data_IF_583130418530
#
_entry.id   IF_583130418530
#
_cell.length_a   1.000
_cell.length_b   1.000
_cell.length_c   1.000
_cell.angle_alpha   90.00
_cell.angle_beta   90.00
_cell.angle_gamma   90.00
#
_symmetry.space_group_name_H-M   'P 1'
#
loop_
_entity.id
_entity.type
_entity.pdbx_description
1 polymer ?
#
# COMPACT_ATOMS: atom_id res chain seq x y z
N UNK A 1 10.38 -20.92 13.65
CA UNK A 1 11.86 -21.55 13.03
C UNK A 1 12.11 -19.79 11.78
N UNK A 2 13.46 -19.18 13.02
CA UNK A 2 13.91 -18.03 11.75
C UNK A 2 14.84 -18.67 11.10
N UNK A 3 14.60 -18.83 9.60
CA UNK A 3 15.82 -19.16 8.73
C UNK A 3 16.94 -17.83 8.63
N UNK A 4 17.70 -18.92 9.64
CA UNK A 4 19.13 -17.84 8.96
C UNK A 4 19.53 -17.86 7.90
N UNK A 5 19.54 -17.39 7.03
CA UNK A 5 20.21 -16.93 5.23
C UNK A 5 21.54 -16.73 5.83
N UNK A 6 22.46 -17.26 4.87
CA UNK A 6 23.85 -16.66 5.32
C UNK A 6 24.05 -16.56 3.84
N UNK A 7 24.62 -15.48 3.18
CA UNK A 7 25.55 -15.34 2.17
C UNK A 7 27.07 -15.50 2.21
N UNK A 8 27.95 -15.56 1.61
CA UNK A 8 29.55 -15.26 1.51
C UNK A 8 29.87 -14.44 0.21
N UNK A 9 29.51 -14.26 -0.53
CA UNK A 9 29.65 -13.58 -1.55
C UNK A 9 28.55 -12.66 -1.80
N UNK A 10 28.74 -11.50 -2.77
CA UNK A 10 27.38 -11.01 -3.58
C UNK A 10 26.24 -12.01 -4.23
N UNK A 11 26.61 -12.89 -5.08
CA UNK A 11 26.29 -13.60 -6.03
C UNK A 11 24.59 -14.35 -4.94
N UNK A 12 25.31 -15.05 -4.09
CA UNK A 12 24.67 -15.85 -2.73
C UNK A 12 23.85 -15.10 -2.30
N UNK A 13 24.16 -13.89 -1.89
CA UNK A 13 23.44 -12.45 -1.60
C UNK A 13 22.41 -12.03 -2.56
N UNK A 14 22.26 -12.07 -3.36
CA UNK A 14 21.65 -11.69 -4.25
C UNK A 14 20.21 -12.80 -4.45
N UNK A 15 21.00 -14.00 -4.49
CA UNK A 15 19.93 -15.43 -4.80
C UNK A 15 19.24 -15.63 -3.25
N UNK A 16 19.33 -14.59 -2.36
CA UNK A 16 18.34 -14.53 -1.03
C UNK A 16 17.47 -13.14 -0.62
N UNK A 17 18.01 -12.26 -1.49
CA UNK A 17 16.92 -10.64 -1.53
C UNK A 17 15.24 -11.14 -2.09
N UNK A 18 15.35 -11.98 -2.58
CA UNK A 18 13.85 -12.49 -3.17
C UNK A 18 12.85 -12.97 -1.97
N UNK A 19 13.28 -13.68 -0.98
CA UNK A 19 12.83 -14.41 0.30
C UNK A 19 13.02 -13.20 1.18
N UNK A 20 13.92 -12.44 1.51
CA UNK A 20 13.97 -11.82 2.58
C UNK A 20 12.55 -10.27 1.83
N UNK A 21 12.55 -9.72 0.47
CA UNK A 21 11.56 -9.32 0.30
C UNK A 21 10.00 -9.87 0.53
N UNK A 22 10.11 -11.61 0.13
CA UNK A 22 9.00 -11.80 0.09
C UNK A 22 8.40 -12.03 -1.25
N UNK A 23 9.26 -11.58 -2.23
CA UNK A 23 8.88 -11.56 -3.67
C UNK A 23 9.80 -11.25 -4.29
N UNK A 24 9.97 -11.26 -5.84
CA UNK A 24 10.99 -10.87 -6.97
C UNK A 24 10.42 -9.62 -7.09
N UNK A 25 11.66 -9.04 -6.74
CA UNK A 25 11.48 -7.09 -7.29
C UNK A 25 11.95 -7.46 -8.52
N UNK A 26 11.28 -6.40 -9.40
CA UNK A 26 11.81 -5.76 -10.58
C UNK A 26 11.20 -4.23 -10.75
N UNK A 27 12.28 -3.50 -11.44
CA UNK A 27 11.53 -2.23 -11.59
C UNK A 27 11.72 -1.76 -9.98
N UNK A 28 12.97 -2.04 -9.26
CA UNK A 28 13.01 -1.02 -7.78
C UNK A 28 14.42 -1.17 -7.38
N UNK A 29 13.96 -0.46 -6.72
CA UNK A 29 15.39 -0.60 -5.58
C UNK A 29 15.35 -1.15 -4.57
N UNK A 30 15.95 -2.09 -3.57
CA UNK A 30 15.67 -2.59 -2.39
C UNK A 30 17.31 -2.30 -1.50
N UNK A 31 16.47 -1.83 -0.17
CA UNK A 31 17.81 -1.40 0.75
C UNK A 31 16.98 -2.10 1.86
N UNK A 32 18.33 -3.30 2.32
CA UNK A 32 18.65 -4.13 3.36
C UNK A 32 19.13 -3.68 4.25
N UNK A 33 18.64 -3.21 5.57
CA UNK A 33 19.04 -2.56 6.80
C UNK A 33 19.65 -4.02 8.00
N UNK A 34 20.72 -3.69 8.17
CA UNK A 34 21.74 -4.14 9.67
C UNK A 34 22.05 -3.97 10.12
N UNK A 35 21.40 -4.83 11.46
CA UNK A 35 22.43 -4.41 12.52
C UNK A 35 24.12 -5.84 12.90
N UNK A 36 24.78 -5.15 12.78
CA UNK A 36 25.86 -6.02 12.41
C UNK A 36 25.99 -6.97 11.06
N UNK A 37 25.93 -7.86 11.16
CA UNK A 37 26.05 -8.86 10.40
C UNK A 37 24.69 -9.27 9.72
N UNK A 38 23.73 -9.31 10.55
CA UNK A 38 22.48 -9.43 10.03
C UNK A 38 21.64 -8.39 9.49
N UNK A 39 20.63 -8.94 8.37
CA UNK A 39 19.69 -8.14 7.63
C UNK A 39 18.61 -8.36 8.55
N UNK A 40 17.76 -7.32 8.60
CA UNK A 40 16.87 -6.74 9.54
C UNK A 40 15.10 -6.75 8.50
N UNK A 41 14.99 -7.23 7.81
CA UNK A 41 13.94 -7.49 6.11
C UNK A 41 14.85 -6.77 5.47
N UNK A 42 14.16 -6.56 3.91
CA UNK A 42 14.06 -5.48 2.73
C UNK A 42 12.85 -4.78 2.86
N UNK A 43 13.63 -3.57 1.93
CA UNK A 43 12.73 -2.91 1.62
C UNK A 43 12.65 -2.13 0.14
N UNK A 44 11.32 -1.95 -0.02
CA UNK A 44 11.66 -1.64 -1.58
C UNK A 44 11.11 -0.70 -1.82
N UNK A 45 11.67 0.34 -2.51
CA UNK A 45 11.15 1.59 -3.45
C UNK A 45 11.00 1.51 -4.96
N UNK A 46 10.35 2.24 -5.55
CA UNK A 46 9.87 2.34 -6.88
C UNK A 46 11.61 3.11 -7.40
N UNK A 47 11.58 2.92 -8.55
CA UNK A 47 13.37 3.48 -9.12
C UNK A 47 12.86 5.25 -9.31
N UNK A 48 13.76 5.89 -8.64
CA UNK A 48 13.75 7.12 -9.25
C UNK A 48 13.07 7.61 -10.85
N UNK A 49 12.39 8.71 -10.43
CA UNK A 49 11.69 9.18 -11.70
C UNK A 49 12.12 10.68 -12.19
N UNK A 50 12.25 10.56 -13.43
CA UNK A 50 13.60 11.46 -14.28
C UNK A 50 13.28 12.98 -14.08
N UNK A 51 11.77 12.97 -13.09
CA UNK A 51 11.45 14.45 -12.47
C UNK A 51 11.63 14.73 -10.95
N UNK A 52 12.43 13.71 -10.28
CA UNK A 52 12.99 13.67 -9.39
C UNK A 52 14.51 13.84 -8.96
N UNK A 53 14.83 14.94 -8.40
CA UNK A 53 16.35 14.81 -8.35
C UNK A 53 16.88 13.59 -7.44
N UNK A 54 18.08 13.68 -7.69
CA UNK A 54 19.00 12.39 -6.88
C UNK A 54 18.97 12.55 -5.80
N UNK A 55 19.65 13.32 -5.46
CA UNK A 55 19.54 13.99 -3.91
C UNK A 55 18.05 14.15 -2.67
N UNK A 56 17.60 14.45 -3.63
CA UNK A 56 15.76 14.13 -2.73
C UNK A 56 15.57 12.75 -2.56
N UNK A 57 15.98 11.96 -3.65
CA UNK A 57 15.46 10.40 -3.60
C UNK A 57 16.19 10.43 -2.47
N UNK A 58 17.56 10.24 -2.71
CA UNK A 58 18.58 9.49 -2.01
C UNK A 58 18.30 10.13 -0.63
N UNK A 59 18.12 11.33 -0.09
CA UNK A 59 18.03 11.83 1.18
C UNK A 59 16.50 11.09 2.06
N UNK A 60 15.30 10.44 1.52
CA UNK A 60 13.99 10.22 1.42
C UNK A 60 14.43 8.64 1.77
N UNK A 61 15.18 7.91 0.96
CA UNK A 61 15.81 6.30 0.78
C UNK A 61 16.47 6.32 1.94
N UNK A 62 17.62 6.82 2.41
CA UNK A 62 18.42 6.77 3.89
C UNK A 62 17.45 7.38 4.60
N UNK A 63 16.63 8.27 4.93
CA UNK A 63 15.98 8.48 5.38
C UNK A 63 14.92 7.43 5.98
N UNK A 64 14.25 6.10 5.77
CA UNK A 64 13.80 5.05 5.56
C UNK A 64 14.94 4.48 6.73
N UNK A 65 15.89 4.33 5.94
CA UNK A 65 16.96 3.03 6.69
C UNK A 65 17.23 3.89 8.59
N UNK A 66 17.44 5.07 8.87
CA UNK A 66 17.52 5.72 9.98
C UNK A 66 16.68 5.86 10.95
N UNK A 67 15.08 5.29 10.33
CA UNK A 67 13.34 4.48 11.04
C UNK A 67 14.05 3.76 11.91
N UNK A 68 15.20 2.79 11.03
CA UNK A 68 15.00 1.11 11.46
C UNK A 68 15.72 1.45 12.76
N UNK A 69 15.38 0.66 14.24
CA UNK A 69 16.35 1.09 15.36
C UNK A 69 17.01 -0.07 14.82
N UNK A 70 18.29 0.34 15.40
CA UNK A 70 19.78 -0.25 15.62
C UNK A 70 20.25 -0.51 14.16
N UNK A 71 19.90 -0.41 12.77
CA UNK A 71 20.44 -0.35 12.17
C UNK A 71 21.99 0.27 11.58
N UNK A 72 23.21 -0.12 11.44
CA UNK A 72 24.49 0.43 11.43
C UNK A 72 24.61 0.06 10.21
N UNK A 73 24.44 -0.62 9.13
CA UNK A 73 24.70 -0.77 7.81
C UNK A 73 23.45 -1.43 6.84
N UNK A 74 23.68 -0.86 5.30
CA UNK A 74 22.81 -1.01 4.50
C UNK A 74 23.33 -1.62 3.69
N UNK A 75 22.89 -2.60 2.65
CA UNK A 75 23.08 -3.49 1.38
C UNK A 75 21.93 -2.62 0.48
N UNK A 76 22.17 -2.28 -1.26
CA UNK A 76 21.67 -1.96 -1.86
C UNK A 76 21.80 -2.60 -3.53
N UNK A 77 20.22 -3.11 -3.47
CA UNK A 77 20.22 -3.43 -5.24
C UNK A 77 18.75 -3.38 -5.89
N UNK A 78 19.67 -2.58 -7.08
CA UNK A 78 18.88 -2.36 -8.15
C UNK A 78 18.82 -3.25 -9.01
N UNK A 79 17.20 -3.39 -9.24
CA UNK A 79 16.69 -4.02 -9.92
C UNK A 79 16.19 -3.37 -11.25
N UNK A 80 16.03 -3.06 -12.80
CA UNK A 80 16.21 -2.93 -13.77
C UNK A 80 16.24 -3.32 -15.07
N UNK A 81 15.79 -2.68 -15.54
CA UNK A 81 15.36 -3.70 -17.33
C UNK A 81 16.39 -2.98 -18.28
N UNK A 82 17.08 -1.71 -17.56
CA UNK A 82 18.09 -1.06 -18.74
C UNK A 82 19.47 -2.00 -18.72
N UNK A 83 19.97 -2.45 -19.61
CA UNK A 83 20.93 -3.00 -19.80
C UNK A 83 22.17 -2.09 -19.70
N UNK A 84 23.68 -2.50 -18.86
CA UNK A 84 25.00 -1.50 -18.80
C UNK A 84 25.13 -1.20 -20.39
N UNK A 85 25.40 0.33 -20.14
CA UNK A 85 26.12 0.62 -21.80
C UNK A 85 27.94 0.75 -21.68
N UNK A 86 27.99 -0.08 -22.28
CA UNK A 86 29.47 -0.23 -22.63
C UNK A 86 29.77 0.89 -23.47
N UNK A 87 31.04 1.54 -23.15
CA UNK A 87 31.78 2.99 -22.81
C UNK A 87 33.21 2.43 -23.56
N UNK A 88 34.27 3.05 -23.95
CA UNK A 88 35.26 3.11 -24.29
C UNK A 88 36.48 2.82 -23.50
N UNK A 89 36.36 3.09 -21.77
CA UNK A 89 36.51 3.33 -20.70
C UNK A 89 36.25 2.28 -19.56
N UNK A 90 34.93 1.55 -20.14
CA UNK A 90 34.39 0.60 -19.29
C UNK A 90 32.79 0.26 -19.37
N UNK A 91 32.41 -0.10 -18.63
CA UNK A 91 30.84 -0.32 -18.86
C UNK A 91 30.26 0.49 -17.49
N UNK A 92 29.36 1.56 -18.15
CA UNK A 92 28.45 2.27 -17.06
C UNK A 92 27.15 1.65 -16.67
N UNK A 93 27.07 1.38 -15.46
CA UNK A 93 25.26 0.86 -14.59
C UNK A 93 25.01 1.81 -14.90
N UNK A 94 23.24 1.16 -15.00
CA UNK A 94 21.90 2.33 -15.51
C UNK A 94 21.85 2.79 -13.69
N UNK A 95 21.43 3.97 -13.59
CA UNK A 95 20.96 4.44 -12.10
C UNK A 95 22.75 4.83 -11.61
N UNK A 96 23.77 5.10 -12.45
CA UNK A 96 25.00 5.24 -11.25
C UNK A 96 24.96 6.27 -10.72
N UNK A 97 24.32 7.72 -11.49
CA UNK A 97 24.41 8.82 -10.51
C UNK A 97 22.91 8.93 -9.45
N UNK A 98 22.36 8.05 -9.37
CA UNK A 98 21.29 8.58 -7.80
C UNK A 98 21.97 7.15 -7.46
N UNK A 99 22.39 6.50 -7.40
CA UNK A 99 23.22 5.61 -6.54
C UNK A 99 24.43 5.77 -5.66
N UNK A 100 24.93 6.60 -6.58
CA UNK A 100 26.41 7.61 -6.37
C UNK A 100 26.22 8.26 -4.69
N UNK A 101 25.25 9.09 -5.10
CA UNK A 101 24.47 9.98 -4.09
C UNK A 101 23.98 9.17 -3.29
N UNK A 102 23.03 8.38 -3.17
CA UNK A 102 22.21 7.69 -2.49
C UNK A 102 23.47 6.83 -1.51
N UNK A 103 24.97 6.20 -1.84
CA UNK A 103 25.83 5.44 -0.64
C UNK A 103 26.67 6.88 -0.01
N UNK A 104 26.42 8.43 -1.02
CA UNK A 104 27.26 9.10 -0.18
C UNK A 104 26.07 9.79 1.20
N UNK A 105 24.60 10.04 1.08
CA UNK A 105 24.30 10.26 1.87
C UNK A 105 24.01 9.23 2.67
N UNK A 106 24.59 7.87 2.70
CA UNK A 106 24.46 6.53 3.46
C UNK A 106 25.78 6.48 4.66
N UNK A 107 26.38 7.11 3.82
CA UNK A 107 28.10 7.09 4.34
C UNK A 107 27.93 8.46 5.61
N UNK A 108 27.43 9.68 5.40
CA UNK A 108 26.99 10.68 5.93
C UNK A 108 26.14 10.43 7.47
N UNK A 109 24.89 9.46 6.82
CA UNK A 109 24.26 9.06 7.99
C UNK A 109 24.77 8.20 8.60
N UNK A 110 26.40 7.50 8.74
CA UNK A 110 27.01 7.02 9.27
C UNK A 110 26.87 5.26 9.01
N UNK A 111 26.32 4.91 8.48
CA UNK A 111 26.08 3.61 7.56
C UNK A 111 27.12 3.08 7.23
N UNK A 112 27.43 2.01 7.53
CA UNK A 112 28.39 1.27 6.47
C UNK A 112 27.74 0.47 5.17
N UNK A 113 28.16 0.87 3.89
CA UNK A 113 27.79 0.07 2.78
C UNK A 113 28.06 -1.51 3.21
N UNK A 114 27.06 -2.78 2.81
CA UNK A 114 27.50 -3.72 3.00
C UNK A 114 27.77 -3.94 1.47
N UNK A 115 26.91 -4.09 0.34
CA UNK A 115 27.23 -3.94 -0.73
C UNK A 115 26.30 -3.09 -1.68
N UNK A 116 26.42 -3.02 -3.23
CA UNK A 116 25.65 -2.26 -4.06
C UNK A 116 25.55 -2.62 -5.23
N UNK A 117 24.47 -3.25 -5.73
CA UNK A 117 24.70 -4.00 -7.08
C UNK A 117 23.61 -3.94 -7.56
N UNK A 118 23.76 -3.68 -9.49
CA UNK A 118 23.05 -3.67 -10.16
C UNK A 118 22.37 -5.43 -10.87
N UNK A 119 21.21 -5.16 -10.73
CA UNK A 119 20.51 -6.79 -11.35
C UNK A 119 19.65 -6.11 -13.15
N UNK A 120 20.38 -6.74 -13.90
CA UNK A 120 19.77 -6.62 -14.90
C UNK A 120 19.23 -7.93 -16.05
N UNK A 121 18.60 -7.43 -17.03
CA UNK A 121 18.36 -8.81 -17.88
C UNK A 121 19.35 -9.57 -18.38
N UNK A 122 20.49 -8.91 -18.65
CA UNK A 122 21.92 -9.48 -19.22
C UNK A 122 22.78 -10.05 -17.89
N UNK A 123 22.11 -9.58 -16.69
CA UNK A 123 23.48 -9.63 -15.71
C UNK A 123 23.28 -8.99 -14.60
N UNK A 124 24.06 -9.30 -13.97
CA UNK A 124 24.39 -8.52 -12.48
C UNK A 124 25.66 -7.86 -12.12
N UNK A 125 26.30 -6.49 -11.65
CA UNK A 125 27.34 -5.88 -11.22
C UNK A 125 27.09 -5.63 -10.26
N UNK A 126 28.28 -4.74 -9.94
CA UNK A 126 28.77 -3.91 -8.13
C UNK A 126 28.64 -2.64 -8.94
N UNK A 127 27.91 -2.03 -7.88
CA UNK A 127 28.19 -0.24 -7.87
C UNK A 127 29.70 0.46 -7.25
N UNK A 128 30.45 -0.72 -6.68
CA UNK A 128 31.27 -0.25 -5.62
C UNK A 128 32.64 -1.12 -6.27
N UNK A 129 32.96 -1.60 -7.55
CA UNK A 129 33.79 -1.85 -8.56
C UNK A 129 33.87 -0.64 -9.53
N UNK A 130 35.47 -0.06 -9.23
CA UNK A 130 36.13 1.13 -10.54
C UNK A 130 35.80 0.59 -11.97
N UNK A 131 36.11 -0.76 -12.08
CA UNK A 131 35.55 -1.64 -13.47
C UNK A 131 34.79 -2.50 -13.70
N UNK A 132 33.45 -2.32 -13.65
CA UNK A 132 32.51 -3.45 -13.53
C UNK A 132 32.13 -4.26 -14.35
N UNK A 133 32.21 -5.87 -13.88
CA UNK A 133 31.98 -6.66 -14.94
C UNK A 133 30.63 -7.23 -15.26
N UNK A 134 29.97 -7.33 -15.92
CA UNK A 134 28.77 -8.17 -15.87
C UNK A 134 28.67 -9.88 -15.34
N UNK A 135 28.26 -9.98 -14.28
CA UNK A 135 28.54 -11.71 -13.75
C UNK A 135 26.70 -12.16 -13.96
N UNK A 136 27.04 -13.64 -14.22
CA UNK A 136 25.63 -14.07 -14.60
C UNK A 136 24.69 -13.98 -13.45
N UNK A 137 23.32 -14.09 -13.38
CA UNK A 137 22.72 -14.18 -12.83
C UNK A 137 22.07 -15.40 -11.69
N UNK A 138 22.10 -15.48 -10.83
CA UNK A 138 22.17 -16.76 -9.85
C UNK A 138 20.56 -17.04 -10.41
N UNK A 139 20.70 -18.33 -10.18
CA UNK A 139 19.18 -19.65 -10.55
C UNK A 139 17.98 -18.55 -9.46
N UNK A 140 16.79 -18.00 -10.57
CA UNK A 140 15.79 -17.56 -9.88
C UNK A 140 15.29 -19.17 -8.91
N UNK A 141 14.77 -18.42 -7.85
CA UNK A 141 13.87 -19.26 -7.24
C UNK A 141 12.20 -19.50 -7.56
N UNK A 142 12.40 -20.65 -8.04
CA UNK A 142 10.67 -21.39 -8.42
C UNK A 142 9.18 -21.08 -7.79
N UNK A 143 9.46 -20.66 -6.71
CA UNK A 143 8.72 -20.34 -5.79
C UNK A 143 8.83 -19.06 -5.60
N UNK A 144 9.53 -18.11 -5.80
CA UNK A 144 9.03 -16.76 -5.73
C UNK A 144 8.23 -16.38 -6.23
N UNK A 145 7.49 -15.23 -5.60
CA UNK A 145 6.55 -15.32 -6.19
C UNK A 145 6.69 -13.60 -6.62
N UNK A 146 5.76 -13.26 -7.71
CA UNK A 146 5.95 -12.05 -8.32
C UNK A 146 5.50 -10.82 -7.17
N UNK A 147 6.01 -9.44 -7.24
CA UNK A 147 6.00 -8.45 -6.89
C UNK A 147 4.33 -7.89 -6.58
N UNK A 148 3.54 -7.81 -7.75
CA UNK A 148 2.10 -7.95 -8.43
C UNK A 148 0.88 -8.83 -7.46
N UNK A 149 1.42 -10.17 -7.01
CA UNK A 149 0.58 -11.61 -7.13
C UNK A 149 -0.22 -10.67 -5.27
N UNK A 150 -1.29 -10.89 -6.03
CA UNK A 150 -2.20 -10.76 -5.03
C UNK A 150 -2.99 -9.55 -4.70
N UNK A 151 -2.14 -8.57 -5.74
CA UNK A 151 -2.78 -7.44 -6.13
C UNK A 151 -4.41 -7.29 -6.80
N UNK A 152 -4.48 -8.67 -7.57
CA UNK A 152 -5.70 -8.69 -8.51
C UNK A 152 -7.04 -9.01 -7.64
N UNK A 153 -8.01 -7.91 -8.39
CA UNK A 153 -9.43 -7.79 -7.86
C UNK A 153 -9.83 -9.28 -8.10
N UNK A 154 -10.79 -9.55 -7.04
CA UNK A 154 -11.27 -11.23 -7.13
C UNK A 154 -12.46 -11.11 -8.50
N UNK A 155 -12.65 -11.90 -9.40
CA UNK A 155 -13.88 -12.22 -10.43
C UNK A 155 -15.35 -11.65 -9.62
N UNK A 156 -16.00 -11.27 -10.93
CA UNK A 156 -17.07 -10.77 -10.71
C UNK A 156 -18.09 -10.55 -11.65
N UNK A 157 -19.00 -11.82 -12.19
CA UNK A 157 -19.63 -11.79 -12.97
C UNK A 157 -20.58 -10.62 -12.58
N UNK A 158 -21.40 -10.53 -14.26
CA UNK A 158 -22.47 -9.35 -15.09
C UNK A 158 -22.99 -9.32 -14.33
N UNK A 159 -24.03 -10.44 -13.67
CA UNK A 159 -25.00 -10.20 -12.56
C UNK A 159 -24.69 -9.91 -11.42
N UNK A 160 -23.68 -10.31 -11.07
CA UNK A 160 -23.31 -9.47 -9.48
C UNK A 160 -23.05 -8.12 -9.74
N UNK A 161 -22.60 -8.32 -10.35
CA UNK A 161 -22.60 -6.26 -11.21
C UNK A 161 -23.41 -5.52 -11.39
N UNK A 162 -24.81 -5.70 -11.78
CA UNK A 162 -25.72 -5.65 -12.09
C UNK A 162 -26.77 -5.14 -11.21
N UNK A 163 -26.78 -6.45 -9.58
CA UNK A 163 -27.19 -6.35 -8.69
C UNK A 163 -27.23 -5.46 -7.78
N UNK A 164 -25.73 -5.12 -7.68
CA UNK A 164 -24.63 -4.51 -6.88
C UNK A 164 -25.30 -2.83 -7.26
N UNK A 165 -25.26 -2.19 -8.63
CA UNK A 165 -25.66 -1.41 -9.50
C UNK A 165 -26.76 -0.92 -9.31
N UNK A 166 -27.66 -2.49 -9.22
CA UNK A 166 -29.37 -1.90 -8.95
C UNK A 166 -29.76 -1.06 -7.50
N UNK A 167 -29.07 -2.24 -6.51
CA UNK A 167 -29.22 -1.60 -5.82
C UNK A 167 -28.51 -0.59 -4.72
N UNK A 168 -27.93 0.06 -5.73
CA UNK A 168 -26.75 1.44 -5.20
C UNK A 168 -27.38 2.52 -5.79
N UNK A 169 -28.35 2.20 -7.24
CA UNK A 169 -29.26 3.19 -7.35
C UNK A 169 -30.76 2.90 -6.67
N UNK A 170 -31.05 2.33 -5.93
CA UNK A 170 -32.45 2.15 -5.22
C UNK A 170 -31.78 2.82 -3.85
N UNK A 171 -30.92 2.73 -3.31
CA UNK A 171 -30.08 3.72 -1.91
C UNK A 171 -29.80 4.84 -2.49
N UNK A 172 -29.57 5.24 -3.78
CA UNK A 172 -29.13 7.20 -3.88
C UNK A 172 -30.24 7.48 -3.89
N UNK A 173 -31.59 6.48 -4.51
CA UNK A 173 -33.10 7.34 -4.87
C UNK A 173 -34.03 7.72 -4.04
N UNK A 174 -33.81 6.54 -2.50
CA UNK A 174 -34.50 6.55 -1.14
C UNK A 174 -33.47 7.70 -0.33
N UNK A 175 -32.30 7.68 -0.39
CA UNK A 175 -31.49 8.58 0.64
C UNK A 175 -31.80 10.20 0.05
N UNK A 176 -31.90 10.41 -1.42
CA UNK A 176 -31.95 11.95 -1.95
C UNK A 176 -33.53 12.48 -1.97
N UNK A 177 -34.44 11.32 -1.47
CA UNK A 177 -35.75 12.05 -1.23
C UNK A 177 -35.67 12.96 -0.45
N UNK A 178 -36.46 13.84 -0.23
CA UNK A 178 -37.01 14.56 0.59
C UNK A 178 -37.06 14.09 1.85
N UNK A 179 -37.21 14.49 2.90
CA UNK A 179 -37.60 14.23 4.34
C UNK A 179 -39.14 13.53 4.80
N UNK A 180 -39.94 14.01 3.83
CA UNK A 180 -41.11 14.33 4.09
C UNK A 180 -42.01 13.03 2.85
N UNK A 181 -41.15 12.25 1.78
CA UNK A 181 -42.13 11.27 0.89
C UNK A 181 -42.31 9.89 1.76
N UNK A 182 -43.29 9.66 1.97
CA UNK A 182 -43.94 8.32 2.79
C UNK A 182 -43.34 7.34 1.64
N UNK A 183 -42.87 6.57 2.50
CA UNK A 183 -42.45 5.08 1.60
C UNK A 183 -44.28 4.79 1.27
N UNK A 184 -44.10 4.17 0.02
CA UNK A 184 -45.58 3.74 -0.54
C UNK A 184 -46.10 2.28 -0.60
N UNK A 185 -44.83 1.55 -0.31
CA UNK A 185 -44.92 0.66 -0.18
C UNK A 185 -44.42 -0.49 -1.29
N UNK A 186 -43.81 0.37 -2.59
CA UNK A 186 -43.18 0.01 -3.93
C UNK A 186 -41.86 -0.17 -4.11
N UNK A 187 -41.23 0.20 -2.68
CA UNK A 187 -39.75 -0.04 -2.40
C UNK A 187 -39.07 -1.29 -2.45
N UNK A 188 -37.98 -1.35 -2.99
CA UNK A 188 -36.98 -3.04 -3.26
C UNK A 188 -36.76 -3.53 -1.72
N UNK A 189 -37.15 -4.38 -1.09
CA UNK A 189 -37.16 -4.44 0.14
C UNK A 189 -35.55 -4.42 0.36
N UNK A 190 -35.02 -4.96 -0.22
CA UNK A 190 -33.47 -4.77 -0.23
C UNK A 190 -32.58 -3.39 -0.21
N UNK A 191 -33.33 -2.62 -0.29
CA UNK A 191 -32.90 -1.16 -0.26
C UNK A 191 -33.67 -0.76 1.20
N UNK A 192 -34.74 -1.36 1.46
CA UNK A 192 -34.25 -0.80 3.01
C UNK A 192 -33.99 -1.59 3.62
N UNK A 193 -33.62 -2.54 3.89
CA UNK A 193 -32.47 -3.47 4.48
C UNK A 193 -31.42 -2.72 4.39
N UNK A 194 -30.74 -1.96 3.52
CA UNK A 194 -29.87 -1.11 3.72
C UNK A 194 -29.55 -0.03 4.29
N UNK A 195 -30.87 0.61 4.04
CA UNK A 195 -31.28 1.89 4.79
C UNK A 195 -31.03 1.66 6.16
N UNK A 196 -31.68 0.71 6.86
CA UNK A 196 -31.56 -0.15 8.20
C UNK A 196 -30.12 -0.45 8.48
N UNK A 197 -29.36 -0.87 7.78
CA UNK A 197 -27.56 -0.59 7.96
C UNK A 197 -26.89 0.52 8.01
N UNK A 198 -27.72 1.76 7.40
CA UNK A 198 -27.31 3.12 7.33
C UNK A 198 -27.68 3.44 8.59
N UNK A 199 -28.63 3.28 9.58
CA UNK A 199 -28.73 3.86 10.83
C UNK A 199 -27.76 3.96 12.01
N UNK A 200 -26.32 2.69 11.65
CA UNK A 200 -25.50 2.67 12.63
C UNK A 200 -24.33 2.10 12.05
N UNK A 201 -23.71 3.53 10.89
CA UNK A 201 -22.46 2.94 9.76
C UNK A 201 -21.74 2.53 10.82
N UNK A 202 -20.78 3.12 11.94
CA UNK A 202 -19.83 2.53 12.42
C UNK A 202 -20.42 0.82 13.02
N UNK A 203 -21.65 0.37 13.20
CA UNK A 203 -21.62 -1.25 13.29
C UNK A 203 -21.52 -1.48 11.62
N UNK A 204 -22.13 -1.22 11.49
CA UNK A 204 -22.54 -1.29 9.82
C UNK A 204 -20.80 -1.96 9.44
N UNK A 205 -19.78 -0.88 9.20
CA UNK A 205 -18.49 -0.91 9.18
C UNK A 205 -17.92 -2.58 10.13
N UNK A 206 -18.27 -3.10 11.11
CA UNK A 206 -17.72 -4.06 11.51
C UNK A 206 -18.54 -5.37 10.97
N UNK A 207 -19.63 -5.19 10.35
CA UNK A 207 -20.24 -6.29 10.18
C UNK A 207 -19.94 -6.60 8.85
N UNK A 208 -19.22 -5.74 8.07
CA UNK A 208 -18.81 -6.19 7.14
C UNK A 208 -17.01 -7.24 7.18
N UNK A 209 -16.40 -6.84 8.42
CA UNK A 209 -15.09 -7.38 8.71
C UNK A 209 -15.90 -8.94 9.26
N UNK A 210 -16.59 -9.06 9.76
CA UNK A 210 -17.13 -10.68 10.23
C UNK A 210 -17.58 -11.30 9.36
N UNK A 211 -17.58 -11.28 8.35
CA UNK A 211 -18.29 -11.84 6.83
C UNK A 211 -17.41 -11.14 5.69
N UNK A 212 -16.09 -10.85 5.46
CA UNK A 212 -15.51 -10.54 4.29
C UNK A 212 -15.47 -10.90 3.28
N UNK A 213 -15.78 -12.17 2.97
CA UNK A 213 -15.99 -13.08 1.59
C UNK A 213 -17.17 -13.09 1.02
N UNK A 214 -18.34 -13.09 2.03
CA UNK A 214 -19.53 -12.77 1.60
C UNK A 214 -20.75 -12.00 1.37
N UNK A 215 -19.94 -10.76 1.36
CA UNK A 215 -20.87 -9.62 0.98
C UNK A 215 -22.15 -9.53 0.29
N UNK A 216 -23.52 -9.09 0.61
CA UNK A 216 -24.79 -9.68 -0.38
C UNK A 216 -24.95 -8.49 -0.93
N UNK A 217 -25.13 -8.12 -2.32
CA UNK A 217 -25.10 -7.17 -3.07
C UNK A 217 -25.78 -5.84 -2.13
N UNK A 218 -26.82 -5.58 -1.17
CA UNK A 218 -27.08 -4.51 -0.63
C UNK A 218 -26.44 -3.79 -0.03
N UNK A 219 -25.39 -4.94 0.68
CA UNK A 219 -24.39 -4.31 1.77
C UNK A 219 -23.04 -3.81 0.99
N UNK A 220 -22.75 -4.48 -0.29
CA UNK A 220 -21.54 -3.90 -0.94
C UNK A 220 -22.77 -2.88 -1.34
N UNK A 221 -23.92 -2.69 -1.72
CA UNK A 221 -24.24 -1.37 -2.25
C UNK A 221 -24.15 0.37 -1.28
N UNK A 222 -24.19 -0.17 -0.23
CA UNK A 222 -24.01 0.61 0.96
C UNK A 222 -22.90 0.82 1.53
N UNK A 223 -21.77 0.26 1.04
CA UNK A 223 -20.94 0.04 1.20
C UNK A 223 -20.02 1.56 0.31
N UNK A 224 -20.40 0.59 -1.30
CA UNK A 224 -20.18 1.77 -2.14
C UNK A 224 -20.86 3.41 -1.99
N UNK A 225 -21.92 3.41 -1.63
CA UNK A 225 -22.39 4.93 -1.07
C UNK A 225 -21.81 4.91 -0.27
N UNK A 226 -21.14 4.78 1.19
CA UNK A 226 -20.61 5.25 2.17
C UNK A 226 -19.13 5.71 1.29
N UNK A 227 -18.35 5.25 0.52
CA UNK A 227 -17.32 5.34 0.69
C UNK A 227 -17.30 6.38 -0.56
N UNK A 228 -18.57 7.00 -1.55
CA UNK A 228 -18.48 7.74 -2.57
C UNK A 228 -18.83 9.19 -1.48
N UNK A 229 -18.43 8.96 -0.39
CA UNK A 229 -19.20 10.19 0.09
C UNK A 229 -17.76 10.59 1.73
N UNK A 230 -17.03 11.74 1.07
CA UNK A 230 -15.62 12.31 1.88
C UNK A 230 -15.99 11.85 3.39
N UNK A 231 -17.34 12.48 3.97
CA UNK A 231 -17.16 12.00 5.40
C UNK A 231 -17.61 10.85 5.99
N UNK A 232 -18.08 9.91 5.35
CA UNK A 232 -18.14 8.39 5.71
C UNK A 232 -17.21 7.67 5.76
N UNK A 233 -16.49 8.35 4.19
CA UNK A 233 -15.13 7.30 3.80
C UNK A 233 -14.16 7.82 4.79
N UNK A 234 -13.42 8.84 5.52
CA UNK A 234 -12.99 8.89 6.43
C UNK A 234 -12.96 8.40 7.88
N UNK A 235 -14.40 8.20 8.17
CA UNK A 235 -15.13 7.49 8.93
C UNK A 235 -14.46 6.05 9.14
N UNK A 236 -14.49 5.57 7.89
CA UNK A 236 -14.25 3.87 7.23
C UNK A 236 -12.64 3.90 7.33
N UNK A 237 -12.48 4.80 7.26
CA UNK A 237 -10.50 4.81 7.23
C UNK A 237 -9.93 4.66 8.60
N UNK A 238 -10.39 5.64 9.13
CA UNK A 238 -9.76 5.22 10.54
C UNK A 238 -10.66 4.34 11.72
N UNK A 239 -11.69 3.79 11.21
CA UNK A 239 -12.25 2.86 12.62
C UNK A 239 -11.56 1.76 12.08
N UNK A 240 -11.03 1.32 10.45
CA UNK A 240 -10.23 0.25 9.98
C UNK A 240 -8.84 0.35 10.67
N UNK A 241 -8.69 1.26 10.66
CA UNK A 241 -7.05 1.51 11.11
C UNK A 241 -7.27 1.65 12.56
N UNK A 242 -7.57 1.94 13.53
CA UNK A 242 -8.12 2.16 14.68
C UNK A 242 -9.27 1.24 15.40
N UNK A 243 -10.48 1.58 16.09
CA UNK A 243 -10.93 0.92 16.50
C UNK A 243 -12.52 1.26 15.92
N UNK A 244 -14.03 0.70 16.12
CA UNK A 244 -14.84 0.82 16.75
C UNK A 244 -15.28 2.67 17.56
N UNK A 245 -14.60 2.42 18.27
CA UNK A 245 -14.86 3.63 19.14
C UNK A 245 -14.14 5.16 18.92
N UNK A 246 -13.15 4.32 17.97
CA UNK A 246 -12.66 5.97 17.44
C UNK A 246 -13.59 6.51 15.74
N UNK A 247 -14.08 5.34 15.13
CA UNK A 247 -14.88 5.57 14.07
C UNK A 247 -16.33 6.32 14.80
N UNK A 248 -16.49 5.77 15.66
CA UNK A 248 -17.36 6.42 16.50
C UNK A 248 -17.20 8.29 16.72
N UNK A 249 -16.74 8.44 17.61
CA UNK A 249 -16.02 9.98 17.55
C UNK A 249 -15.41 10.43 16.46
N UNK A 250 -15.22 9.97 15.30
CA UNK A 250 -15.36 10.52 13.76
C UNK A 250 -15.93 10.45 13.41
N UNK A 251 -17.07 9.74 13.41
CA UNK A 251 -18.64 9.91 12.80
C UNK A 251 -19.14 11.52 13.61
N UNK A 252 -19.49 11.72 15.07
CA UNK A 252 -20.08 12.49 15.60
C UNK A 252 -18.99 14.03 15.23
N UNK A 253 -17.81 14.08 15.46
CA UNK A 253 -17.08 15.19 15.35
C UNK A 253 -17.25 15.46 13.94
N UNK A 254 -17.60 14.74 12.69
CA UNK A 254 -17.71 15.27 11.34
C UNK A 254 -19.27 15.51 11.28
N UNK A 255 -19.89 15.16 11.83
CA UNK A 255 -21.18 15.88 12.01
C UNK A 255 -21.55 17.33 12.88
N UNK A 256 -20.48 17.37 13.68
CA UNK A 256 -20.05 18.54 14.51
C UNK A 256 -19.70 19.45 13.81
N UNK A 257 -18.89 19.03 13.30
CA UNK A 257 -17.86 20.33 11.69
C UNK A 257 -18.88 20.40 11.30
N UNK A 258 -19.52 19.52 10.15
CA UNK A 258 -20.57 20.04 9.55
C UNK A 258 -21.67 21.35 9.98
N UNK A 259 -22.35 21.12 11.31
CA UNK A 259 -23.65 22.14 12.09
C UNK A 259 -22.96 23.09 12.43
N UNK A 260 -21.14 23.00 13.04
CA UNK A 260 -20.98 24.37 13.89
C UNK A 260 -19.75 24.58 13.21
N UNK A 261 -19.44 23.97 12.22
CA UNK A 261 -17.71 24.94 11.45
C UNK A 261 -16.65 24.54 12.61
N UNK A 262 -16.91 23.80 14.05
CA UNK A 262 -15.56 23.63 14.60
C UNK A 262 -14.77 22.43 13.77
N UNK A 263 -13.49 22.93 13.63
CA UNK A 263 -12.76 22.09 13.15
C UNK A 263 -12.56 20.80 13.30
N UNK A 264 -12.72 19.75 12.35
CA UNK A 264 -12.67 18.32 12.95
C UNK A 264 -10.89 17.74 13.37
N UNK A 265 -11.01 16.60 14.22
CA UNK A 265 -9.78 16.04 15.14
C UNK A 265 -8.78 16.05 13.70
N UNK A 266 -7.33 16.64 13.96
CA UNK A 266 -6.62 16.06 13.55
C UNK A 266 -5.83 15.26 13.49
N UNK A 267 -6.79 13.68 13.71
CA UNK A 267 -6.65 12.22 14.01
C UNK A 267 -6.19 12.14 12.76
N UNK A 268 -7.42 12.20 11.32
CA UNK A 268 -6.92 11.94 10.17
C UNK A 268 -6.50 11.83 9.63
N UNK A 269 -5.70 13.02 9.56
CA UNK A 269 -4.87 13.58 8.45
C UNK A 269 -3.30 12.45 9.21
N UNK A 270 -2.94 12.56 10.52
CA UNK A 270 -2.24 11.68 11.16
C UNK A 270 -1.90 10.10 10.65
N UNK A 271 -3.31 9.42 10.78
CA UNK A 271 -3.55 8.26 10.17
C UNK A 271 -3.93 7.88 8.98
N UNK A 272 -4.35 8.62 7.83
CA UNK A 272 -3.86 9.23 6.73
C UNK A 272 -2.42 8.85 6.29
N UNK A 273 -1.51 10.09 6.70
CA UNK A 273 -0.26 9.99 6.94
C UNK A 273 0.29 8.48 7.51
N UNK A 274 0.09 7.48 8.07
CA UNK A 274 0.73 6.42 8.68
C UNK A 274 1.41 6.53 10.37
N UNK A 275 0.63 7.44 10.59
CA UNK A 275 1.29 8.20 11.92
C UNK A 275 0.61 7.74 13.08
N UNK A 276 0.86 7.78 14.31
CA UNK A 276 -0.01 7.11 15.19
C UNK A 276 0.36 5.27 15.86
N UNK A 277 -0.30 5.08 16.10
CA UNK A 277 -0.06 3.65 17.27
C UNK A 277 -0.37 2.34 15.90
N UNK A 278 0.35 1.46 16.34
CA UNK A 278 0.60 0.47 15.27
C UNK A 278 -1.18 -0.13 15.20
N UNK A 279 -1.78 -0.12 13.42
CA UNK A 279 -2.54 -0.78 13.47
C UNK A 279 -2.51 -2.42 13.83
N UNK A 280 -3.88 -2.59 13.92
CA UNK A 280 -3.95 -4.14 13.64
C UNK A 280 -4.01 -4.73 12.39
N UNK A 281 -2.88 -5.50 11.76
CA UNK A 281 -2.80 -6.30 10.53
C UNK A 281 -3.66 -7.12 10.03
N UNK A 282 -4.43 -7.85 11.11
CA UNK A 282 -5.35 -8.59 10.56
C UNK A 282 -6.88 -7.96 10.14
N UNK A 283 -6.67 -6.73 10.78
CA UNK A 283 -8.11 -6.32 10.61
C UNK A 283 -7.81 -5.39 9.61
N UNK A 284 -6.68 -4.57 8.94
CA UNK A 284 -6.40 -4.16 7.49
C UNK A 284 -6.39 -5.27 6.51
N UNK A 285 -6.29 -6.13 6.87
CA UNK A 285 -6.36 -7.02 5.69
C UNK A 285 -7.01 -7.69 5.30
N UNK A 286 -8.61 -7.82 6.61
CA UNK A 286 -9.81 -8.26 6.39
C UNK A 286 -10.64 -6.94 5.68
N UNK A 287 -10.08 -5.64 5.83
CA UNK A 287 -10.90 -4.61 5.28
C UNK A 287 -10.13 -4.98 4.10
N UNK A 288 -9.57 -4.84 3.46
CA UNK A 288 -8.94 -5.16 2.25
C UNK A 288 -9.44 -5.75 1.25
N UNK A 289 -9.88 -7.18 1.95
CA UNK A 289 -11.02 -7.84 1.35
C UNK A 289 -12.12 -7.35 0.49
N UNK A 290 -12.65 -7.07 2.01
CA UNK A 290 -14.06 -6.33 1.72
C UNK A 290 -13.91 -5.16 0.22
N UNK A 291 -12.82 -4.14 0.85
CA UNK A 291 -13.12 -3.29 -0.62
C UNK A 291 -12.35 -3.95 -1.77
N UNK A 292 -11.78 -4.72 -2.18
CA UNK A 292 -11.62 -5.22 -2.98
C UNK A 292 -12.82 -5.84 -3.71
N UNK A 293 -13.84 -6.70 -2.71
CA UNK A 293 -14.84 -7.43 -3.33
C UNK A 293 -15.92 -6.52 -3.84
N UNK A 294 -16.01 -5.42 -2.84
CA UNK A 294 -16.43 -3.83 -3.53
C UNK A 294 -15.97 -3.40 -5.05
N UNK A 295 -14.50 -3.34 -5.04
CA UNK A 295 -14.11 -2.66 -6.10
C UNK A 295 -14.52 -4.03 -7.17
N UNK A 296 -14.52 -5.04 -7.27
CA UNK A 296 -14.72 -5.87 -8.46
C UNK A 296 -16.54 -5.88 -8.57
N UNK A 297 -17.13 -5.74 -7.77
CA UNK A 297 -18.02 -5.35 -8.35
C UNK A 297 -19.35 -4.30 -8.24
N UNK A 298 -18.36 -2.49 -8.71
CA UNK A 298 -18.86 -1.73 -8.59
C UNK A 298 -19.18 -1.37 -9.46
N UNK A 299 -20.35 -0.99 -9.86
CA UNK A 299 -20.33 0.08 -11.49
C UNK A 299 -19.22 0.88 -11.29
N UNK A 300 -19.14 1.31 -12.62
CA UNK A 300 -17.41 2.13 -13.07
C UNK A 300 -17.34 3.37 -12.37
N UNK A 301 -18.51 4.20 -12.58
CA UNK A 301 -18.83 5.48 -12.30
C UNK A 301 -18.37 5.58 -10.66
N UNK A 302 -18.29 4.57 -9.53
CA UNK A 302 -18.71 4.16 -8.28
C UNK A 302 -17.63 3.34 -7.61
N UNK A 303 -16.61 3.07 -9.09
CA UNK A 303 -14.90 2.26 -8.68
C UNK A 303 -14.08 2.70 -8.07
N UNK A 304 -14.11 4.73 -8.58
CA UNK A 304 -12.68 5.34 -7.87
C UNK A 304 -12.34 5.07 -6.34
N UNK A 305 -13.60 5.26 -5.53
CA UNK A 305 -13.55 5.14 -3.96
C UNK A 305 -13.13 4.12 -3.27
N UNK A 306 -14.06 2.81 -3.52
CA UNK A 306 -13.18 1.42 -2.98
C UNK A 306 -11.34 1.00 -3.75
N UNK A 307 -11.76 1.12 -4.86
CA UNK A 307 -9.89 1.18 -5.07
C UNK A 307 -8.82 2.14 -4.02
N UNK A 308 -9.75 3.24 -4.21
CA UNK A 308 -8.27 4.23 -3.69
C UNK A 308 -8.25 3.78 -1.95
N UNK A 309 -8.80 3.18 -1.86
CA UNK A 309 -9.24 2.72 -0.17
C UNK A 309 -8.01 1.61 -0.17
N UNK A 310 -8.72 0.27 -1.00
CA UNK A 310 -7.58 -0.68 -1.41
C UNK A 310 -6.29 -0.25 -1.58
N UNK A 311 -5.79 1.11 -2.19
CA UNK A 311 -4.94 1.38 -2.67
C UNK A 311 -3.96 1.66 -0.97
N UNK A 312 -4.70 2.42 0.23
CA UNK A 312 -4.47 3.18 1.15
C UNK A 312 -4.07 2.00 2.11
N UNK A 313 -4.68 1.02 1.87
CA UNK A 313 -5.01 -0.26 3.16
C UNK A 313 -3.54 -0.87 2.48
N UNK A 314 -3.51 -1.24 1.19
CA UNK A 314 -2.09 -2.03 0.70
C UNK A 314 -0.87 -1.23 1.06
N UNK A 315 -0.84 0.20 0.91
CA UNK A 315 0.33 1.00 1.62
C UNK A 315 0.19 1.17 2.88
N UNK A 316 -0.65 1.32 3.76
CA UNK A 316 -0.58 1.17 5.39
C UNK A 316 -0.20 -0.06 5.89
N UNK A 317 -0.31 -1.59 4.82
CA UNK A 317 0.18 -2.70 5.37
C UNK A 317 1.74 -2.54 4.58
N UNK A 318 2.21 -1.36 4.50
CA UNK A 318 3.87 -2.09 3.79
C UNK A 318 4.05 -2.22 1.93
N UNK A 319 2.64 -2.74 1.11
CA UNK A 319 2.63 -2.74 0.26
C UNK A 319 2.65 -1.92 -1.06
N UNK A 320 3.08 -1.02 -1.01
CA UNK A 320 3.50 0.38 -2.20
C UNK A 320 3.06 0.31 -3.31
N UNK A 321 3.56 -1.63 -3.84
CA UNK A 321 3.44 -1.75 -5.52
C UNK A 321 1.60 -2.29 -5.46
N UNK A 322 1.64 -2.65 -4.58
CA UNK A 322 -0.41 -3.21 -4.69
C UNK A 322 -1.15 -1.42 -4.42
N UNK A 323 -0.51 -0.61 -3.36
CA UNK A 323 -1.22 0.36 -3.33
C UNK A 323 -1.19 1.22 -5.24
N UNK A 324 -0.28 1.22 -5.63
CA UNK A 324 0.79 1.82 -7.25
C UNK A 324 -0.47 1.31 -7.93
N UNK A 325 -0.83 -0.35 -8.11
CA UNK A 325 -2.21 -0.97 -8.83
C UNK A 325 -2.80 -0.34 -8.96
N UNK A 326 -3.75 -0.19 -7.88
CA UNK A 326 -5.00 0.24 -7.56
C UNK A 326 -5.47 1.68 -8.21
N UNK A 327 -3.72 2.96 -7.67
CA UNK A 327 -3.98 3.87 -7.87
C UNK A 327 -4.43 4.26 -9.26
N UNK A 328 -3.30 3.52 -10.57
CA UNK A 328 -3.37 3.23 -11.54
C UNK A 328 -4.79 2.98 -12.21
N UNK A 329 -5.37 1.74 -11.24
CA UNK A 329 -6.81 1.41 -11.71
C UNK A 329 -7.99 2.54 -11.70
N UNK A 330 -7.60 3.63 -10.82
CA UNK A 330 -8.46 4.66 -10.68
C UNK A 330 -8.40 5.57 -11.59
N UNK A 331 -7.23 6.21 -12.06
CA UNK A 331 -6.62 7.11 -13.19
C UNK A 331 -7.48 6.97 -14.26
N UNK A 332 -7.23 5.41 -14.49
CA UNK A 332 -8.02 4.92 -15.70
C UNK A 332 -9.49 5.10 -15.99
N UNK A 333 -10.36 5.21 -14.56
CA UNK A 333 -11.32 5.72 -14.87
C UNK A 333 -11.63 6.73 -14.57
N UNK A 334 -11.11 7.75 -13.37
CA UNK A 334 -10.90 9.35 -12.73
C UNK A 334 -9.77 9.94 -12.57
N UNK A 335 -8.95 10.61 -13.64
CA UNK A 335 -7.87 11.01 -13.59
C UNK A 335 -7.78 12.33 -12.17
N UNK A 336 -9.05 12.69 -12.30
CA UNK A 336 -9.24 14.16 -10.99
C UNK A 336 -9.72 13.68 -9.95
N UNK A 337 -9.93 12.43 -9.59
CA UNK A 337 -10.04 11.43 -7.95
C UNK A 337 -9.56 12.38 -7.32
N UNK A 338 -9.30 13.30 -6.42
CA UNK A 338 -8.57 13.88 -5.26
C UNK A 338 -8.08 13.24 -4.82
N UNK A 339 -8.80 12.07 -4.18
CA UNK A 339 -8.00 11.41 -2.53
C UNK A 339 -6.93 10.61 -3.33
N UNK A 340 -7.05 9.89 -4.34
CA UNK A 340 -6.28 9.18 -5.09
C UNK A 340 -5.15 10.12 -5.57
N UNK A 341 -5.00 11.35 -6.02
CA UNK A 341 -3.92 12.26 -6.34
C UNK A 341 -3.31 12.56 -4.84
N UNK A 342 -3.82 12.62 -4.05
CA UNK A 342 -3.25 13.12 -2.66
C UNK A 342 -2.39 11.97 -2.35
N UNK A 343 -2.97 10.39 -2.34
CA UNK A 343 -2.87 9.16 -1.75
C UNK A 343 -1.37 9.22 -2.94
N UNK A 344 -1.25 9.09 -4.32
CA UNK A 344 -0.67 9.09 -5.37
C UNK A 344 0.88 9.97 -4.93
N UNK A 345 0.74 11.10 -4.47
CA UNK A 345 1.51 11.79 -3.84
C UNK A 345 2.49 11.34 -2.73
N UNK A 346 2.08 10.89 -1.86
CA UNK A 346 2.41 10.03 -0.56
C UNK A 346 3.22 8.96 -1.15
N UNK A 347 2.78 8.16 -1.90
CA UNK A 347 3.19 7.32 -2.57
C UNK A 347 4.39 7.14 -3.17
N UNK A 348 3.77 8.36 -4.04
CA UNK A 348 5.51 8.72 -5.14
C UNK A 348 6.49 9.09 -4.50
N UNK A 349 6.37 9.83 -3.30
CA UNK A 349 7.25 10.50 -2.29
C UNK A 349 8.31 9.33 -1.50
N UNK A 350 7.55 8.16 -2.09
CA UNK A 350 8.11 7.08 -0.89
C UNK A 350 7.89 7.05 0.47
N UNK A 351 6.93 7.59 0.83
CA UNK A 351 6.81 7.68 2.51
C UNK A 351 5.91 6.55 2.36
N UNK A 352 6.48 5.87 3.58
CA UNK A 352 6.09 4.38 4.50
C UNK A 352 5.52 4.94 6.21
N UNK A 353 4.39 4.13 6.16
CA UNK A 353 3.60 4.21 7.57
C UNK A 353 4.64 4.38 8.66
N UNK A 354 4.64 5.21 9.25
CA UNK A 354 5.58 5.10 10.71
C UNK A 354 5.25 3.67 11.68
N UNK A 355 4.19 3.62 11.19
CA UNK A 355 4.20 1.87 12.07
C UNK A 355 4.85 1.09 11.72
N UNK A 356 5.36 0.81 10.33
CA UNK A 356 5.65 -0.03 9.69
C UNK A 356 7.07 -0.63 9.75
N UNK A 357 7.91 0.73 10.68
CA UNK A 357 9.30 0.59 11.10
C UNK A 357 9.00 0.07 12.30
N UNK A 358 7.88 0.16 13.10
CA UNK A 358 8.15 -0.83 14.92
C UNK A 358 7.62 -2.14 14.53
N UNK A 359 7.61 -2.72 13.56
CA UNK A 359 7.49 -4.19 13.39
C UNK A 359 8.65 -4.97 13.29
N UNK A 360 9.10 -4.85 14.94
CA UNK A 360 10.28 -5.75 15.05
C UNK A 360 10.02 -7.33 14.42
N UNK A 361 10.74 -7.62 14.55
CA UNK A 361 10.67 -9.65 13.83
C UNK A 361 9.73 -10.04 14.16
N UNK A 362 8.38 -11.05 13.41
CA UNK A 362 7.23 -11.76 13.80
C UNK A 362 7.95 -12.01 15.17
N UNK A 363 7.12 -11.66 16.46
CA UNK A 363 7.64 -12.61 17.49
C UNK A 363 6.21 -13.75 17.31
N UNK A 364 7.79 -14.87 17.25
CA UNK A 364 6.95 -16.65 16.67
C UNK A 364 5.83 -16.44 18.66
N UNK A 365 4.82 -17.29 18.60
CA UNK A 365 3.73 -17.23 19.41
C UNK A 365 4.25 -17.53 20.72
N UNK A 366 4.52 -17.54 21.88
CA UNK A 366 4.78 -18.08 23.23
C UNK A 366 3.40 -19.16 23.09
N UNK A 367 4.27 -20.28 22.70
CA UNK A 367 3.44 -21.75 23.60
C UNK A 367 4.26 -21.66 24.58
N UNK A 368 3.26 -21.85 25.67
CA UNK A 368 2.59 -22.23 27.03
C UNK A 368 2.31 -23.73 26.76
#
# INVERSE_FOLDING_TARGET
MTTLLRASDSAEFLGLVPALAGFTPTQSLVLLPFHGTRAHGAMRLDLPHDDVSPDVYADAAIGLIAKVEGADAVAVVVYCDDDPCPTPDGLVLPLIIQIDELLGCAEEAGLRIVDALCVTPSGWSSYLEDDPELAPLPAADPLAVDQHAGAELPTADLVEKEHVGRALSDIRALLDREEHAHLDGSENPLAIAALVMLEDIPEFFETLLESPDHQPPFATAALLWCLDRPLLRDVALVQWATSLADGVRTLEAQYEFAEAGTRAPDDLGSIFLGRGPSPDVDRLQTALTVVRLAAARAPRDSRPAPLTIAAWLSWALGRATHAEHYLRLVREIDPAYGLAELLGTVVGAGMLPEWAFRRGPRGAGRAT
#
